data_IF_631789832076
#
_entry.id   IF_631789832076
#
_cell.length_a   1.000
_cell.length_b   1.000
_cell.length_c   1.000
_cell.angle_alpha   90.00
_cell.angle_beta   90.00
_cell.angle_gamma   90.00
#
_symmetry.space_group_name_H-M   'P 1'
#
loop_
_entity.id
_entity.type
_entity.pdbx_description
1 polymer ?
#
# COMPACT_ATOMS: atom_id res chain seq x y z
N UNK A 1 -3.55 -3.78 4.88
CA UNK A 1 -4.13 -3.27 3.25
C UNK A 1 -2.95 -3.78 2.33
N UNK A 2 -3.28 -4.15 1.23
CA UNK A 2 -1.81 -3.93 0.26
C UNK A 2 -2.02 -2.60 -0.51
N UNK A 3 -0.93 -2.02 -0.83
CA UNK A 3 -0.94 -0.74 -1.26
C UNK A 3 0.85 -0.50 -1.16
N UNK A 4 0.80 0.29 -2.45
CA UNK A 4 2.13 0.95 -2.40
C UNK A 4 2.70 1.83 -1.22
N UNK A 5 3.93 1.50 -0.66
CA UNK A 5 4.23 2.48 0.42
C UNK A 5 4.94 3.86 0.37
N UNK A 6 4.77 4.67 0.72
CA UNK A 6 5.92 5.90 0.55
C UNK A 6 6.01 6.89 1.98
N UNK A 7 7.30 6.91 2.59
CA UNK A 7 7.50 8.02 3.14
C UNK A 7 7.96 8.79 3.13
N UNK A 8 6.54 9.61 3.72
CA UNK A 8 7.41 11.27 3.72
C UNK A 8 7.44 12.08 4.63
N UNK A 9 8.40 13.25 4.60
CA UNK A 9 8.83 14.11 5.94
C UNK A 9 7.76 13.94 7.27
N UNK A 10 6.83 14.29 7.33
CA UNK A 10 5.56 14.31 7.81
C UNK A 10 4.68 13.47 8.48
N UNK A 11 4.45 12.38 7.16
CA UNK A 11 3.35 11.49 7.24
C UNK A 11 3.92 10.27 6.71
N UNK A 12 2.80 9.04 6.13
CA UNK A 12 3.18 8.30 5.30
C UNK A 12 2.19 7.89 4.29
N UNK A 13 2.01 8.08 2.95
CA UNK A 13 1.18 7.94 1.85
C UNK A 13 1.21 6.14 1.12
N UNK A 14 -0.05 5.79 1.24
CA UNK A 14 -0.24 4.17 1.23
C UNK A 14 -1.08 4.68 -0.09
N UNK A 15 -1.00 4.40 -1.83
CA UNK A 15 -0.71 4.14 -2.63
C UNK A 15 -1.92 3.34 -3.05
N UNK A 16 -2.80 3.80 -3.57
CA UNK A 16 -3.30 2.54 -4.80
C UNK A 16 -2.89 2.20 -5.90
N UNK A 17 -2.98 1.05 -6.26
CA UNK A 17 -2.87 0.83 -7.55
C UNK A 17 -3.65 1.10 -8.83
N UNK A 18 -4.97 1.28 -8.45
CA UNK A 18 -6.08 1.85 -8.89
C UNK A 18 -5.93 3.53 -9.08
N UNK A 19 -5.64 3.87 -10.39
CA UNK A 19 -5.86 5.22 -10.23
C UNK A 19 -7.12 5.98 -10.52
N UNK A 20 -8.37 5.33 -10.18
CA UNK A 20 -9.61 5.85 -10.00
C UNK A 20 -9.92 6.50 -8.18
N UNK A 21 -8.19 5.90 -7.24
CA UNK A 21 -8.85 5.60 -6.47
C UNK A 21 -8.04 6.82 -5.27
N UNK A 22 -8.30 7.33 -4.22
CA UNK A 22 -7.47 8.33 -4.03
C UNK A 22 -6.49 7.88 -3.21
N UNK A 23 -5.06 8.66 -2.38
CA UNK A 23 -4.28 8.10 -1.67
C UNK A 23 -4.61 8.13 -0.30
N UNK A 24 -4.06 7.50 0.80
CA UNK A 24 -4.47 7.35 1.79
C UNK A 24 -2.99 7.88 2.61
N UNK A 25 -3.93 8.74 3.09
CA UNK A 25 -2.65 9.60 4.50
C UNK A 25 -2.42 8.80 5.73
N UNK A 26 -1.64 8.91 6.20
CA UNK A 26 -1.23 8.34 7.96
C UNK A 26 -0.24 8.75 8.30
N UNK A 27 -0.44 8.93 9.69
CA UNK A 27 0.82 9.19 10.62
C UNK A 27 1.33 7.87 11.57
N UNK A 28 0.36 7.10 12.05
CA UNK A 28 0.41 5.93 12.84
C UNK A 28 0.21 4.78 11.93
N UNK A 29 1.06 3.94 11.33
CA UNK A 29 0.67 2.60 10.31
C UNK A 29 2.00 1.30 10.32
N UNK A 30 1.26 0.23 11.20
CA UNK A 30 2.17 -0.98 11.43
C UNK A 30 2.19 -1.74 10.25
N UNK A 31 3.52 -1.66 9.49
CA UNK A 31 4.10 -2.48 8.27
C UNK A 31 4.01 -3.90 8.25
N UNK A 32 3.23 -4.94 8.34
CA UNK A 32 3.21 -6.28 8.38
C UNK A 32 4.31 -7.19 7.55
N UNK A 33 4.90 -6.83 6.31
CA UNK A 33 5.64 -7.65 5.67
C UNK A 33 5.74 -6.58 4.33
N UNK A 34 6.69 -7.06 2.96
CA UNK A 34 6.64 -6.75 1.76
C UNK A 34 6.20 -7.25 1.07
N UNK A 35 4.99 -7.40 0.39
CA UNK A 35 4.57 -8.40 -1.25
C UNK A 35 5.93 -8.72 -2.03
N UNK A 36 5.96 -9.76 -1.89
CA UNK A 36 6.98 -10.44 -2.84
C UNK A 36 6.52 -11.16 -3.75
N UNK A 37 5.78 -11.53 -4.51
CA UNK A 37 4.91 -12.66 -5.29
C UNK A 37 3.41 -12.59 -5.08
N UNK A 38 2.50 -12.94 -5.80
CA UNK A 38 1.07 -13.07 -6.16
C UNK A 38 0.73 -14.76 -6.41
N UNK A 39 0.50 -15.30 -6.19
CA UNK A 39 -0.39 -16.79 -6.41
C UNK A 39 -1.60 -16.42 -7.12
N UNK A 40 -2.11 -16.84 -8.40
CA UNK A 40 -3.38 -16.76 -8.94
C UNK A 40 -3.86 -18.10 -9.46
N UNK A 41 -4.46 -18.70 -8.91
CA UNK A 41 -5.14 -19.73 -9.24
C UNK A 41 -6.39 -19.58 -10.38
N UNK A 42 -6.12 -20.49 -11.56
CA UNK A 42 -7.12 -20.68 -11.73
C UNK A 42 -7.82 -22.24 -12.08
N UNK A 43 -9.32 -21.53 -12.81
CA UNK A 43 -10.34 -22.92 -12.80
C UNK A 43 -9.72 -23.99 -13.71
#
# INVERSE_FOLDING_TARGET
>A
TLKRFFRERTRVRLEPANSSMSPIFAINVKVQGKCVGVIRKYA
#
